data_IF_489181807169
#
_entry.id   IF_489181807169
#
_cell.length_a   1.000
_cell.length_b   1.000
_cell.length_c   1.000
_cell.angle_alpha   90.00
_cell.angle_beta   90.00
_cell.angle_gamma   90.00
#
_symmetry.space_group_name_H-M   'P 1'
#
loop_
_entity.id
_entity.type
_entity.pdbx_description
1 polymer ?
#
# COMPACT_ATOMS: atom_id res chain seq x y z
N UNK A 1 -41.79 74.84 -54.93
CA UNK A 1 -41.56 74.07 -55.11
C UNK A 1 -41.14 73.83 -57.05
N UNK A 2 -41.07 74.89 -58.18
CA UNK A 2 -40.95 75.28 -59.20
C UNK A 2 -40.29 75.79 -59.44
N UNK A 3 -39.30 76.07 -60.16
CA UNK A 3 -38.25 77.26 -60.73
C UNK A 3 -38.61 77.28 -62.54
N UNK A 4 -38.60 78.47 -62.62
CA UNK A 4 -38.51 79.21 -64.06
C UNK A 4 -37.15 78.77 -64.44
N UNK A 5 -37.31 78.77 -65.49
CA UNK A 5 -36.11 78.39 -66.20
C UNK A 5 -36.50 79.24 -67.63
N UNK A 6 -35.15 80.78 -67.64
CA UNK A 6 -35.22 81.67 -68.83
C UNK A 6 -35.25 82.68 -67.99
N UNK A 7 -35.18 83.75 -68.87
CA UNK A 7 -34.68 85.12 -68.78
C UNK A 7 -35.87 86.16 -69.70
N UNK A 8 -36.49 85.34 -70.80
CA UNK A 8 -37.42 86.56 -72.01
C UNK A 8 -38.69 86.07 -71.59
N UNK A 9 -39.69 87.00 -71.19
CA UNK A 9 -41.21 87.07 -70.61
C UNK A 9 -41.83 88.28 -71.90
N UNK A 10 -41.35 87.99 -72.84
CA UNK A 10 -41.82 88.78 -74.08
C UNK A 10 -42.88 87.74 -75.30
N UNK A 11 -43.79 87.73 -76.05
CA UNK A 11 -44.31 87.49 -76.87
C UNK A 11 -43.45 87.26 -78.02
N UNK A 12 -43.33 86.14 -78.85
CA UNK A 12 -44.16 84.52 -78.67
C UNK A 12 -42.61 83.71 -77.72
N UNK A 13 -42.48 84.41 -77.07
CA UNK A 13 -41.56 83.20 -76.12
C UNK A 13 -42.29 81.96 -75.20
N UNK A 14 -41.82 80.98 -74.47
CA UNK A 14 -42.25 80.21 -73.89
C UNK A 14 -41.24 80.19 -72.77
N UNK A 15 -41.87 80.03 -71.76
CA UNK A 15 -40.73 79.80 -70.58
C UNK A 15 -41.00 78.65 -69.70
N UNK A 16 -39.97 77.12 -69.75
CA UNK A 16 -39.96 76.13 -69.03
C UNK A 16 -39.65 76.52 -67.38
N UNK A 17 -40.18 75.60 -67.18
CA UNK A 17 -40.55 75.41 -65.30
C UNK A 17 -39.71 73.93 -65.12
N UNK A 18 -38.58 74.39 -64.26
CA UNK A 18 -37.96 72.89 -63.29
C UNK A 18 -38.70 72.39 -62.45
N UNK A 19 -38.64 71.69 -61.64
CA UNK A 19 -38.82 71.20 -60.23
C UNK A 19 -38.15 71.46 -59.47
N UNK A 20 -37.84 72.00 -58.03
CA UNK A 20 -36.66 71.99 -57.59
C UNK A 20 -36.28 70.59 -56.71
N UNK A 21 -34.99 70.54 -56.26
CA UNK A 21 -34.76 69.26 -55.91
C UNK A 21 -35.55 68.32 -55.54
N UNK A 22 -35.87 66.94 -55.44
CA UNK A 22 -36.77 66.11 -54.53
C UNK A 22 -38.18 66.38 -55.02
N UNK A 23 -38.49 67.34 -56.19
CA UNK A 23 -39.86 67.14 -56.80
C UNK A 23 -39.80 66.61 -58.52
N UNK A 24 -40.88 66.05 -58.91
CA UNK A 24 -41.23 65.52 -60.02
C UNK A 24 -42.27 66.33 -60.62
N UNK A 25 -42.19 66.58 -61.83
CA UNK A 25 -43.68 67.29 -62.62
C UNK A 25 -44.64 66.30 -62.69
N UNK A 26 -45.87 67.21 -61.90
CA UNK A 26 -47.33 66.32 -62.09
C UNK A 26 -47.77 66.51 -63.23
N UNK A 27 -47.83 67.25 -63.90
CA UNK A 27 -48.30 68.02 -64.65
C UNK A 27 -47.97 67.20 -66.41
N UNK A 28 -48.56 67.56 -67.21
CA UNK A 28 -48.09 66.85 -68.86
C UNK A 28 -47.35 67.96 -69.66
N UNK A 29 -47.53 68.89 -69.00
CA UNK A 29 -46.72 70.47 -69.75
C UNK A 29 -45.95 71.17 -68.69
N UNK A 30 -44.84 71.41 -69.06
CA UNK A 30 -43.34 72.09 -68.42
C UNK A 30 -43.29 73.37 -68.54
N UNK A 31 -44.24 73.56 -69.34
CA UNK A 31 -44.11 75.45 -70.47
C UNK A 31 -44.93 76.00 -70.68
N UNK A 32 -45.15 77.31 -70.21
CA UNK A 32 -46.25 78.33 -70.73
C UNK A 32 -45.81 79.16 -71.69
N UNK A 33 -46.25 79.70 -72.89
CA UNK A 33 -46.26 80.34 -73.58
C UNK A 33 -47.10 81.46 -73.37
N UNK A 34 -46.28 82.92 -73.64
CA UNK A 34 -46.58 83.94 -74.05
C UNK A 34 -47.84 84.28 -74.69
N UNK A 35 -49.06 84.92 -74.55
CA UNK A 35 -50.12 85.37 -75.53
C UNK A 35 -49.75 86.20 -76.73
N UNK A 36 -50.38 86.54 -77.65
CA UNK A 36 -50.68 88.56 -78.16
C UNK A 36 -51.19 88.83 -77.43
N UNK A 37 -51.89 88.32 -76.39
CA UNK A 37 -52.76 89.54 -75.42
C UNK A 37 -52.17 90.09 -74.41
N UNK A 38 -50.77 89.14 -74.19
CA UNK A 38 -50.27 89.68 -73.00
C UNK A 38 -50.38 88.52 -71.73
N UNK A 39 -50.87 87.38 -71.86
CA UNK A 39 -51.12 86.71 -70.90
C UNK A 39 -50.67 85.51 -71.08
N UNK A 40 -50.08 84.99 -69.88
CA UNK A 40 -49.73 83.36 -70.09
C UNK A 40 -50.91 82.23 -70.29
N UNK A 41 -50.29 81.25 -70.94
CA UNK A 41 -51.36 79.93 -71.40
C UNK A 41 -51.97 79.92 -70.04
N UNK A 42 -53.29 79.30 -69.95
CA UNK A 42 -53.76 79.38 -68.50
C UNK A 42 -53.37 77.60 -68.38
N UNK A 43 -52.54 76.97 -68.30
CA UNK A 43 -51.98 75.65 -67.64
C UNK A 43 -50.84 76.03 -66.42
N UNK A 44 -51.50 74.63 -65.56
CA UNK A 44 -50.79 75.00 -64.53
C UNK A 44 -50.00 73.73 -64.47
N UNK A 45 -48.73 74.69 -63.80
CA UNK A 45 -47.50 73.69 -63.96
C UNK A 45 -47.65 73.37 -61.78
N UNK A 46 -47.78 71.94 -61.81
CA UNK A 46 -47.47 71.57 -60.46
C UNK A 46 -46.77 70.75 -60.04
N UNK A 47 -45.47 70.56 -59.21
CA UNK A 47 -44.38 69.46 -58.90
C UNK A 47 -45.50 69.03 -57.65
N UNK A 48 -45.08 67.37 -57.38
CA UNK A 48 -44.89 66.81 -56.47
C UNK A 48 -43.66 66.09 -56.06
N UNK A 49 -43.87 65.75 -54.64
CA UNK A 49 -42.52 65.06 -54.53
C UNK A 49 -42.17 63.60 -55.15
N UNK A 50 -41.05 63.36 -55.26
CA UNK A 50 -40.51 62.64 -55.80
C UNK A 50 -40.79 60.84 -55.37
N UNK A 51 -41.57 60.24 -55.50
CA UNK A 51 -42.07 58.70 -54.87
C UNK A 51 -40.62 58.07 -54.91
N UNK A 52 -40.30 57.19 -53.57
CA UNK A 52 -39.05 56.34 -53.51
C UNK A 52 -39.16 55.43 -54.46
N UNK A 53 -38.37 54.53 -55.16
CA UNK A 53 -38.32 53.47 -56.29
C UNK A 53 -37.65 52.58 -55.29
N UNK A 54 -38.02 50.93 -55.60
CA UNK A 54 -37.68 49.89 -54.86
C UNK A 54 -36.05 50.03 -56.14
N UNK A 55 -35.14 49.18 -55.30
CA UNK A 55 -33.68 49.16 -56.31
C UNK A 55 -33.85 47.67 -57.26
N UNK A 56 -33.63 48.32 -58.47
CA UNK A 56 -34.07 46.95 -59.36
C UNK A 56 -33.02 46.08 -59.13
N UNK A 57 -31.91 45.89 -58.54
CA UNK A 57 -31.00 45.04 -58.49
C UNK A 57 -30.43 44.93 -56.69
N UNK A 58 -31.41 43.70 -56.26
CA UNK A 58 -31.23 43.44 -54.31
C UNK A 58 -30.15 42.92 -54.33
N UNK A 59 -28.76 43.44 -53.96
CA UNK A 59 -27.41 42.59 -53.32
C UNK A 59 -27.43 41.99 -52.06
N UNK A 60 -28.51 42.14 -51.57
CA UNK A 60 -28.71 41.66 -50.41
C UNK A 60 -29.28 40.08 -50.40
N UNK A 61 -28.31 38.78 -50.14
CA UNK A 61 -29.02 37.45 -50.34
C UNK A 61 -29.98 37.55 -49.44
N UNK A 62 -30.98 36.57 -49.30
CA UNK A 62 -32.33 36.22 -48.87
C UNK A 62 -33.41 37.31 -47.95
N UNK A 63 -32.96 38.86 -48.38
CA UNK A 63 -33.89 39.50 -48.11
C UNK A 63 -35.33 39.99 -49.06
N UNK A 64 -36.11 39.87 -48.10
CA UNK A 64 -37.51 40.59 -48.12
C UNK A 64 -38.41 41.44 -48.10
N UNK A 65 -38.48 42.41 -49.48
CA UNK A 65 -39.33 43.96 -49.02
C UNK A 65 -40.64 43.46 -49.03
N UNK A 66 -41.37 44.30 -48.17
CA UNK A 66 -43.44 44.15 -48.56
C UNK A 66 -43.18 45.72 -49.08
N UNK A 67 -43.37 45.48 -49.95
CA UNK A 67 -43.70 47.34 -50.52
C UNK A 67 -44.20 47.37 -51.43
N UNK A 68 -44.41 48.36 -52.31
CA UNK A 68 -45.53 48.95 -53.29
C UNK A 68 -44.01 49.88 -54.09
N UNK A 69 -44.40 49.35 -55.60
CA UNK A 69 -43.35 49.68 -56.44
C UNK A 69 -42.49 51.58 -56.29
N UNK A 70 -43.58 51.65 -55.91
CA UNK A 70 -43.55 53.02 -55.86
C UNK A 70 -44.04 53.54 -54.27
N UNK A 71 -43.12 54.17 -53.52
CA UNK A 71 -43.95 55.03 -52.33
C UNK A 71 -43.91 56.18 -52.07
N UNK A 72 -44.80 56.77 -51.42
CA UNK A 72 -45.23 58.59 -51.38
C UNK A 72 -43.85 58.96 -50.24
N UNK A 73 -43.40 59.92 -50.54
CA UNK A 73 -42.68 60.27 -49.67
C UNK A 73 -42.89 60.14 -47.87
N UNK A 74 -42.79 59.74 -46.96
CA UNK A 74 -43.08 59.47 -45.53
C UNK A 74 -44.04 58.18 -45.77
N UNK A 75 -43.93 57.56 -46.62
CA UNK A 75 -44.16 56.25 -46.79
C UNK A 75 -43.26 55.18 -46.26
N UNK A 76 -43.78 54.15 -45.59
CA UNK A 76 -42.51 53.20 -44.90
C UNK A 76 -42.95 51.88 -45.63
N UNK A 77 -41.98 51.62 -45.87
CA UNK A 77 -41.76 50.06 -46.19
C UNK A 77 -41.17 48.97 -44.94
N UNK A 78 -41.71 47.39 -45.27
CA UNK A 78 -41.09 46.66 -44.21
C UNK A 78 -40.00 45.11 -44.99
N UNK A 79 -38.99 45.93 -44.18
CA UNK A 79 -37.88 44.29 -44.66
C UNK A 79 -37.62 43.17 -43.45
N UNK A 80 -37.81 42.02 -44.04
CA UNK A 80 -37.82 41.00 -43.61
C UNK A 80 -36.63 39.94 -43.81
N UNK A 81 -36.83 38.73 -43.06
CA UNK A 81 -35.78 37.80 -43.81
C UNK A 81 -36.44 36.58 -43.69
N UNK A 82 -36.20 35.46 -44.29
CA UNK A 82 -37.18 34.10 -44.70
C UNK A 82 -36.51 33.58 -42.87
N UNK A 83 -37.53 32.51 -42.83
CA UNK A 83 -37.58 31.40 -41.43
C UNK A 83 -36.19 30.84 -41.33
N UNK A 84 -35.39 31.02 -40.75
CA UNK A 84 -33.70 30.87 -40.47
C UNK A 84 -32.63 32.03 -40.33
N UNK A 85 -33.08 32.87 -40.76
CA UNK A 85 -32.25 33.91 -40.79
C UNK A 85 -33.29 35.18 -40.05
N UNK A 86 -32.07 35.81 -38.97
CA UNK A 86 -32.69 37.15 -38.57
C UNK A 86 -32.20 38.20 -39.11
N UNK A 87 -32.52 39.19 -39.13
CA UNK A 87 -32.38 40.62 -39.69
C UNK A 87 -31.54 41.67 -39.06
N UNK A 88 -29.98 41.82 -39.57
CA UNK A 88 -29.32 42.90 -38.94
C UNK A 88 -29.71 43.83 -39.75
N UNK A 89 -30.18 45.14 -38.63
CA UNK A 89 -30.25 46.49 -39.05
C UNK A 89 -31.85 46.68 -39.13
N UNK A 90 -32.16 47.65 -39.25
CA UNK A 90 -33.37 48.51 -39.37
C UNK A 90 -34.62 47.23 -39.86
N UNK A 91 -35.54 47.42 -39.63
CA UNK A 91 -37.42 46.32 -40.23
C UNK A 91 -38.03 47.36 -40.53
N UNK A 92 -37.54 48.49 -40.83
CA UNK A 92 -38.36 49.56 -41.65
C UNK A 92 -37.85 50.91 -41.95
N UNK A 93 -37.80 50.81 -43.16
CA UNK A 93 -37.41 51.99 -44.27
C UNK A 93 -38.00 52.82 -44.30
N UNK A 94 -37.85 54.27 -44.39
CA UNK A 94 -39.06 55.57 -44.63
C UNK A 94 -38.29 56.35 -46.19
N UNK A 95 -39.28 56.47 -46.73
CA UNK A 95 -39.14 57.29 -48.22
C UNK A 95 -38.78 58.86 -47.40
N UNK A 96 -37.73 58.88 -48.39
CA UNK A 96 -37.31 60.93 -47.70
C UNK A 96 -37.63 61.67 -48.58
N UNK A 97 -37.80 62.92 -48.86
CA UNK A 97 -37.81 63.43 -49.62
C UNK A 97 -36.45 63.88 -50.47
N UNK A 98 -36.10 63.30 -52.22
CA UNK A 98 -35.65 63.46 -52.38
C UNK A 98 -34.92 62.02 -53.37
N UNK A 99 -35.80 60.87 -53.11
CA UNK A 99 -36.29 59.66 -53.44
C UNK A 99 -35.11 58.92 -52.88
N UNK A 100 -35.12 58.99 -51.51
CA UNK A 100 -33.98 58.05 -50.94
C UNK A 100 -34.69 56.81 -49.63
N UNK A 101 -34.00 56.12 -49.27
CA UNK A 101 -34.63 55.45 -48.49
C UNK A 101 -33.81 55.45 -46.69
N UNK A 102 -34.30 55.45 -45.75
CA UNK A 102 -33.64 56.03 -43.95
C UNK A 102 -34.48 54.72 -43.41
N UNK A 103 -33.29 54.67 -42.88
CA UNK A 103 -31.68 53.73 -43.27
C UNK A 103 -32.02 53.05 -44.50
N UNK A 104 -30.75 53.36 -45.01
CA UNK A 104 -30.74 52.79 -46.56
C UNK A 104 -30.93 50.99 -46.56
N UNK A 105 -31.29 50.70 -47.40
CA UNK A 105 -32.03 49.38 -47.92
C UNK A 105 -30.26 48.50 -47.80
N UNK A 106 -29.71 48.89 -48.83
CA UNK A 106 -28.38 48.25 -48.68
C UNK A 106 -27.32 48.05 -47.21
N UNK A 107 -27.95 48.82 -46.34
CA UNK A 107 -27.50 48.41 -44.95
C UNK A 107 -27.75 47.73 -44.07
N UNK A 108 -29.01 46.79 -44.03
CA UNK A 108 -29.66 45.97 -43.57
C UNK A 108 -29.06 44.47 -44.19
N UNK A 109 -28.51 43.06 -43.45
CA UNK A 109 -28.80 41.92 -43.82
C UNK A 109 -29.06 40.87 -43.36
N UNK A 110 -29.59 39.86 -44.32
CA UNK A 110 -30.27 38.44 -43.22
C UNK A 110 -28.63 38.11 -42.92
N UNK A 111 -28.60 37.25 -41.92
CA UNK A 111 -27.78 36.54 -40.83
C UNK A 111 -28.51 35.35 -40.92
N UNK A 112 -27.98 34.05 -40.72
CA UNK A 112 -28.13 32.64 -40.54
C UNK A 112 -28.16 32.70 -38.84
N UNK A 113 -29.42 32.22 -38.60
CA UNK A 113 -29.77 31.63 -37.30
C UNK A 113 -28.95 30.43 -36.76
N UNK A 114 -28.18 30.79 -35.77
CA UNK A 114 -27.18 29.53 -35.17
C UNK A 114 -27.48 29.32 -33.74
N UNK A 115 -27.78 28.14 -33.46
CA UNK A 115 -28.00 27.38 -32.27
C UNK A 115 -27.07 27.36 -31.85
N UNK A 116 -26.85 27.49 -29.88
CA UNK A 116 -26.13 27.14 -28.88
C UNK A 116 -24.79 25.84 -29.11
N UNK A 117 -24.01 25.85 -29.32
CA UNK A 117 -23.35 24.41 -28.74
C UNK A 117 -24.17 23.41 -28.02
N UNK A 118 -24.80 22.51 -28.17
CA UNK A 118 -25.14 21.35 -26.99
C UNK A 118 -24.08 21.12 -25.98
N UNK A 119 -24.26 20.77 -24.48
CA UNK A 119 -23.41 20.00 -23.36
C UNK A 119 -22.97 18.73 -23.88
N UNK A 120 -21.97 18.04 -23.87
CA UNK A 120 -21.61 17.17 -23.70
C UNK A 120 -22.57 15.84 -23.16
N UNK A 121 -23.22 14.48 -24.17
CA UNK A 121 -23.41 13.62 -23.43
C UNK A 121 -23.12 12.88 -22.64
N UNK A 122 -23.46 12.51 -21.08
CA UNK A 122 -22.46 11.76 -20.44
C UNK A 122 -23.19 10.19 -20.96
N UNK A 123 -22.35 9.40 -20.92
CA UNK A 123 -22.29 7.91 -21.18
C UNK A 123 -23.00 7.91 -22.78
N UNK A 124 -22.82 9.22 -23.62
CA UNK A 124 -23.33 8.43 -24.59
C UNK A 124 -22.40 9.10 -25.80
N UNK A 125 -22.47 9.85 -26.93
CA UNK A 125 -22.08 10.48 -28.36
C UNK A 125 -23.26 11.03 -28.69
N UNK A 126 -22.47 12.44 -29.26
CA UNK A 126 -23.17 13.62 -30.02
C UNK A 126 -22.88 14.13 -30.92
N UNK A 127 -23.08 13.37 -32.21
CA UNK A 127 -22.85 13.58 -33.73
C UNK A 127 -23.39 14.76 -34.44
N UNK A 128 -22.43 15.75 -35.10
CA UNK A 128 -22.57 16.86 -35.66
C UNK A 128 -21.78 18.04 -35.37
N UNK A 129 -21.34 18.73 -36.15
CA UNK A 129 -20.46 19.66 -36.35
C UNK A 129 -20.62 21.09 -36.37
N UNK A 130 -21.78 20.87 -36.84
CA UNK A 130 -22.30 22.47 -37.11
C UNK A 130 -23.95 22.50 -36.85
N UNK A 131 -24.07 23.75 -36.58
CA UNK A 131 -24.94 24.73 -35.54
C UNK A 131 -26.05 25.43 -36.07
N UNK A 132 -26.20 25.87 -37.40
CA UNK A 132 -26.99 26.81 -38.01
C UNK A 132 -28.45 25.75 -37.99
N UNK A 133 -28.99 27.01 -38.39
CA UNK A 133 -30.83 26.56 -39.10
C UNK A 133 -30.56 25.48 -39.76
N UNK A 134 -31.59 24.52 -39.46
CA UNK A 134 -31.90 22.94 -40.34
C UNK A 134 -30.75 22.13 -39.82
N UNK A 135 -30.06 22.40 -39.25
CA UNK A 135 -28.62 21.44 -38.65
C UNK A 135 -29.32 20.54 -37.48
N UNK A 136 -28.79 19.16 -37.88
CA UNK A 136 -29.53 18.36 -36.51
C UNK A 136 -28.08 17.94 -35.94
N UNK A 137 -28.02 17.12 -34.58
CA UNK A 137 -27.33 16.26 -34.32
C UNK A 137 -27.76 15.25 -33.51
N UNK A 138 -27.79 14.07 -33.72
CA UNK A 138 -28.03 12.71 -33.58
C UNK A 138 -27.04 12.56 -32.29
N UNK A 139 -27.95 11.51 -31.41
CA UNK A 139 -27.27 11.45 -29.82
C UNK A 139 -27.60 10.35 -30.47
N UNK A 140 -26.77 9.00 -29.45
CA UNK A 140 -26.43 7.74 -29.04
C UNK A 140 -25.84 7.26 -27.65
N UNK A 141 -26.42 6.40 -27.26
CA UNK A 141 -25.93 6.20 -26.05
C UNK A 141 -24.83 4.90 -26.29
N UNK A 142 -24.05 4.84 -24.83
CA UNK A 142 -22.98 3.43 -25.14
C UNK A 142 -23.55 2.12 -24.60
N UNK A 143 -23.04 1.33 -25.57
CA UNK A 143 -23.69 -0.02 -24.74
C UNK A 143 -23.84 -0.04 -22.64
N UNK A 144 -25.34 -0.79 -22.73
CA UNK A 144 -25.99 -0.68 -21.44
C UNK A 144 -26.41 0.24 -20.87
N UNK A 145 -27.03 1.24 -22.00
CA UNK A 145 -27.21 2.46 -21.43
C UNK A 145 -28.52 2.56 -22.13
N UNK A 146 -29.91 2.73 -21.59
CA UNK A 146 -30.98 3.26 -22.50
C UNK A 146 -31.20 4.63 -22.74
N UNK A 147 -31.50 5.16 -23.99
CA UNK A 147 -31.96 6.70 -23.89
C UNK A 147 -33.27 7.30 -23.23
N UNK A 148 -33.69 8.35 -22.62
CA UNK A 148 -34.90 8.52 -22.12
C UNK A 148 -34.60 10.27 -22.96
N UNK A 149 -35.29 10.81 -23.94
CA UNK A 149 -35.41 12.08 -24.54
C UNK A 149 -35.35 12.07 -26.12
N UNK A 150 -35.40 12.99 -26.58
CA UNK A 150 -35.01 12.84 -28.22
C UNK A 150 -34.06 12.60 -28.76
N UNK A 151 -33.44 11.56 -29.90
CA UNK A 151 -32.55 10.69 -30.30
C UNK A 151 -32.04 11.98 -31.38
N UNK A 152 -32.46 12.78 -31.51
CA UNK A 152 -32.23 13.51 -32.47
C UNK A 152 -32.81 15.27 -32.05
N UNK A 153 -32.09 16.55 -32.00
CA UNK A 153 -32.29 17.80 -32.20
C UNK A 153 -31.88 18.54 -33.29
N UNK A 154 -32.85 19.17 -33.75
CA UNK A 154 -32.81 20.17 -34.74
C UNK A 154 -32.71 21.56 -34.62
N UNK A 155 -31.94 22.51 -34.82
CA UNK A 155 -31.88 23.77 -34.65
C UNK A 155 -32.82 24.68 -35.14
N UNK A 156 -33.84 25.21 -34.86
CA UNK A 156 -34.61 26.33 -35.06
C UNK A 156 -34.57 27.52 -35.42
N UNK A 157 -35.41 27.97 -35.76
CA UNK A 157 -35.38 29.46 -36.49
C UNK A 157 -35.36 30.59 -35.58
N UNK A 158 -35.86 30.09 -34.40
CA UNK A 158 -35.62 31.11 -32.89
C UNK A 158 -33.95 31.03 -32.04
N UNK A 159 -33.19 30.20 -32.70
CA UNK A 159 -32.00 29.79 -31.88
C UNK A 159 -31.84 28.41 -31.23
N UNK A 160 -32.70 27.99 -30.87
CA UNK A 160 -33.12 26.86 -29.69
C UNK A 160 -32.94 26.03 -30.73
N UNK A 161 -33.10 24.65 -29.83
CA UNK A 161 -32.88 23.43 -30.61
C UNK A 161 -34.45 22.61 -30.42
N UNK A 162 -34.50 21.86 -31.12
CA UNK A 162 -35.90 20.76 -31.41
C UNK A 162 -35.92 19.95 -29.75
N UNK A 163 -37.19 19.76 -29.26
CA UNK A 163 -37.39 18.89 -27.84
C UNK A 163 -36.24 18.83 -27.23
N UNK A 164 -35.89 17.91 -26.47
CA UNK A 164 -35.47 17.95 -24.93
C UNK A 164 -33.98 16.74 -25.42
N UNK A 165 -32.86 17.37 -24.58
CA UNK A 165 -31.47 16.78 -24.71
C UNK A 165 -31.82 15.77 -23.96
N UNK A 166 -31.27 14.19 -25.04
CA UNK A 166 -31.77 13.02 -24.16
C UNK A 166 -30.59 12.40 -22.99
N UNK A 167 -30.66 11.62 -21.77
CA UNK A 167 -30.27 11.44 -21.03
C UNK A 167 -29.86 9.73 -21.20
N UNK A 168 -28.75 9.24 -21.00
CA UNK A 168 -28.41 7.58 -21.07
C UNK A 168 -28.34 7.42 -19.74
N UNK A 169 -29.94 6.51 -19.59
CA UNK A 169 -29.96 6.01 -18.17
C UNK A 169 -29.72 4.51 -17.97
N UNK A 170 -29.45 3.61 -17.14
CA UNK A 170 -28.88 2.48 -16.83
C UNK A 170 -30.28 1.86 -17.42
N UNK A 171 -30.08 0.90 -18.42
CA UNK A 171 -31.27 -0.28 -18.88
C UNK A 171 -31.38 -0.86 -17.64
N UNK A 172 -32.12 -1.65 -17.28
CA UNK A 172 -32.88 -1.66 -16.07
C UNK A 172 -33.04 -3.54 -16.71
N UNK A 173 -32.81 -3.74 -17.87
CA UNK A 173 -32.62 -5.38 -18.41
C UNK A 173 -30.78 -5.64 -19.12
N UNK A 174 -30.39 -4.55 -18.91
CA UNK A 174 -28.84 -4.74 -18.83
C UNK A 174 -27.54 -4.04 -18.06
N UNK A 175 -27.07 -4.76 -17.81
CA UNK A 175 -26.02 -4.63 -16.88
C UNK A 175 -24.80 -4.10 -17.34
N UNK A 176 -24.28 -3.14 -16.47
CA UNK A 176 -22.95 -2.32 -17.49
C UNK A 176 -22.15 -3.18 -18.10
N UNK A 177 -21.16 -2.62 -19.04
CA UNK A 177 -20.05 -3.82 -19.27
C UNK A 177 -19.70 -4.49 -18.20
N UNK A 178 -19.32 -6.29 -18.63
CA UNK A 178 -19.26 -7.25 -17.98
C UNK A 178 -17.46 -7.20 -17.22
N UNK A 179 -17.86 -7.83 -15.66
CA UNK A 179 -16.79 -7.38 -15.11
C UNK A 179 -15.23 -8.10 -14.81
N UNK A 180 -14.36 -7.03 -15.71
CA UNK A 180 -12.91 -7.51 -16.26
C UNK A 180 -11.83 -8.13 -15.56
N UNK A 181 -11.99 -9.75 -15.84
CA UNK A 181 -11.29 -10.26 -15.21
C UNK A 181 -9.99 -10.86 -15.87
N UNK A 182 -8.48 -10.15 -15.27
CA UNK A 182 -7.21 -10.61 -15.85
C UNK A 182 -7.01 -11.95 -16.39
N UNK A 183 -6.41 -12.09 -17.59
CA UNK A 183 -6.35 -13.33 -18.61
C UNK A 183 -7.57 -14.28 -18.72
N UNK A 184 -8.95 -13.27 -18.89
CA UNK A 184 -9.84 -14.06 -19.44
C UNK A 184 -10.50 -13.32 -20.23
N UNK A 185 -10.89 -14.68 -21.41
CA UNK A 185 -11.82 -14.28 -22.16
C UNK A 185 -13.74 -13.83 -21.73
N UNK A 186 -14.13 -13.24 -22.47
CA UNK A 186 -15.61 -13.45 -22.37
C UNK A 186 -15.95 -13.95 -23.77
N UNK A 187 -16.78 -15.13 -23.12
CA UNK A 187 -17.93 -15.91 -23.94
C UNK A 187 -19.02 -15.70 -23.79
N UNK A 188 -20.13 -15.25 -25.05
CA UNK A 188 -21.13 -14.76 -25.09
C UNK A 188 -21.55 -16.30 -24.63
N UNK A 189 -22.54 -16.61 -23.72
CA UNK A 189 -23.82 -17.50 -23.57
C UNK A 189 -24.80 -17.36 -24.48
N UNK A 190 -25.50 -18.36 -24.84
CA UNK A 190 -26.51 -18.32 -25.83
C UNK A 190 -27.48 -17.25 -25.09
N UNK A 191 -27.74 -16.84 -24.11
CA UNK A 191 -28.74 -16.04 -23.44
C UNK A 191 -28.31 -14.89 -23.31
N UNK A 192 -28.81 -13.39 -23.73
CA UNK A 192 -28.67 -12.17 -23.45
C UNK A 192 -28.48 -11.59 -21.96
N UNK A 193 -29.18 -12.52 -21.30
CA UNK A 193 -28.52 -11.99 -19.48
C UNK A 193 -27.30 -12.76 -18.81
N UNK A 194 -27.02 -13.55 -19.69
CA UNK A 194 -25.48 -14.33 -18.93
C UNK A 194 -24.54 -13.84 -19.99
N UNK A 195 -23.39 -14.24 -19.09
CA UNK A 195 -22.10 -14.03 -20.29
C UNK A 195 -20.59 -15.09 -19.54
N UNK A 196 -20.27 -15.86 -20.11
CA UNK A 196 -19.28 -16.65 -19.68
C UNK A 196 -17.72 -16.22 -19.65
N UNK A 197 -16.90 -16.68 -19.00
CA UNK A 197 -15.65 -16.59 -18.54
C UNK A 197 -14.78 -17.43 -18.77
N UNK A 198 -13.85 -17.52 -20.06
CA UNK A 198 -12.94 -18.26 -20.70
C UNK A 198 -11.56 -18.36 -19.87
N UNK A 199 -10.54 -18.44 -19.36
CA UNK A 199 -9.39 -18.38 -18.86
C UNK A 199 -8.39 -18.20 -20.19
N UNK A 200 -7.33 -17.94 -20.43
CA UNK A 200 -6.22 -17.73 -21.25
C UNK A 200 -5.60 -19.45 -21.04
N UNK A 201 -5.04 -20.17 -21.97
CA UNK A 201 -4.29 -21.38 -21.80
C UNK A 201 -3.49 -21.57 -20.51
N UNK A 202 -3.36 -22.79 -20.08
CA UNK A 202 -2.35 -22.59 -18.24
C UNK A 202 -3.39 -22.24 -17.03
N UNK A 203 -4.57 -21.70 -17.49
CA UNK A 203 -5.30 -20.92 -15.84
C UNK A 203 -6.26 -21.86 -16.03
N UNK A 204 -6.82 -21.63 -14.82
CA UNK A 204 -8.46 -22.27 -14.52
C UNK A 204 -9.13 -21.34 -14.27
N UNK A 205 -10.68 -21.53 -14.19
CA UNK A 205 -11.61 -20.48 -13.86
C UNK A 205 -12.02 -21.11 -12.25
N UNK A 206 -11.09 -20.07 -11.48
CA UNK A 206 -12.28 -20.30 -9.96
C UNK A 206 -13.34 -19.75 -9.57
N UNK A 207 -14.36 -20.22 -9.30
CA UNK A 207 -15.79 -19.23 -9.33
C UNK A 207 -16.70 -19.77 -10.61
N UNK A 208 -17.78 -19.24 -10.52
CA UNK A 208 -18.81 -19.54 -11.55
C UNK A 208 -18.37 -19.03 -13.11
N UNK A 209 -18.41 -20.25 -13.86
CA UNK A 209 -18.29 -20.51 -15.15
C UNK A 209 -19.15 -18.86 -16.09
N UNK A 210 -20.27 -18.91 -15.39
CA UNK A 210 -21.47 -17.62 -16.18
C UNK A 210 -21.91 -16.70 -14.78
N UNK A 211 -21.47 -15.19 -15.23
CA UNK A 211 -22.52 -14.58 -14.30
C UNK A 211 -23.81 -14.12 -15.11
N UNK A 212 -24.38 -14.02 -14.57
CA UNK A 212 -25.48 -13.61 -14.71
C UNK A 212 -26.30 -12.16 -14.33
N UNK A 213 -27.24 -11.27 -15.30
CA UNK A 213 -27.39 -10.06 -14.75
C UNK A 213 -28.21 -10.09 -14.02
N UNK A 214 -28.47 -9.57 -12.97
CA UNK A 214 -29.90 -9.25 -11.94
C UNK A 214 -30.77 -8.42 -12.44
N UNK A 215 -31.49 -8.66 -11.82
CA UNK A 215 -33.33 -7.15 -12.48
C UNK A 215 -32.89 -6.54 -11.41
N UNK A 216 -31.68 -6.19 -10.48
CA UNK A 216 -31.27 -4.92 -9.91
C UNK A 216 -30.25 -3.98 -11.06
N UNK A 217 -29.80 -4.72 -11.82
CA UNK A 217 -29.02 -3.83 -12.88
C UNK A 217 -27.37 -4.15 -12.38
N UNK A 218 -27.38 -5.11 -11.50
CA UNK A 218 -26.00 -5.34 -10.93
C UNK A 218 -25.46 -7.11 -11.86
N UNK A 219 -24.02 -6.99 -11.96
CA UNK A 219 -23.97 -8.85 -11.97
C UNK A 219 -23.91 -9.31 -10.59
N UNK A 220 -24.12 -10.91 -10.84
CA UNK A 220 -24.19 -12.09 -10.13
C UNK A 220 -22.38 -11.79 -9.40
N UNK A 221 -22.65 -12.20 -8.01
CA UNK A 221 -21.33 -12.45 -7.26
C UNK A 221 -21.56 -13.95 -6.88
N UNK A 222 -20.36 -14.29 -6.62
CA UNK A 222 -18.76 -13.62 -6.32
C UNK A 222 -18.00 -13.67 -8.32
N UNK A 223 -17.39 -13.11 -8.53
CA UNK A 223 -16.97 -12.68 -9.76
C UNK A 223 -15.80 -13.95 -9.81
N UNK A 224 -15.65 -14.43 -10.76
CA UNK A 224 -14.41 -15.69 -10.79
C UNK A 224 -13.05 -14.76 -11.64
N UNK A 225 -12.02 -15.67 -11.04
CA UNK A 225 -10.83 -15.16 -11.35
C UNK A 225 -10.05 -16.53 -12.26
N UNK A 226 -9.06 -15.55 -12.99
CA UNK A 226 -8.06 -17.17 -13.58
C UNK A 226 -7.08 -17.18 -12.95
N UNK A 227 -6.92 -18.20 -12.55
CA UNK A 227 -5.84 -18.86 -11.44
C UNK A 227 -4.93 -19.70 -12.21
N UNK A 228 -3.79 -19.84 -12.12
CA UNK A 228 -2.77 -20.47 -12.94
C UNK A 228 -2.92 -22.03 -12.49
N UNK A 229 -3.03 -22.85 -13.50
CA UNK A 229 -3.45 -24.06 -13.13
C UNK A 229 -2.46 -24.79 -12.13
N UNK A 230 -2.12 -24.85 -11.12
CA UNK A 230 -1.82 -25.44 -9.65
C UNK A 230 -2.52 -26.85 -10.20
N UNK A 231 -2.04 -27.70 -11.28
CA UNK A 231 -3.08 -28.83 -11.87
C UNK A 231 -2.24 -30.19 -10.38
N UNK A 232 -2.13 -29.66 -9.70
CA UNK A 232 -2.00 -30.43 -8.33
C UNK A 232 -1.44 -29.50 -6.84
N UNK A 233 -2.55 -29.76 -6.60
CA UNK A 233 -2.72 -29.27 -4.42
C UNK A 233 -1.60 -29.68 -3.85
N UNK A 234 -1.12 -29.48 -2.85
CA UNK A 234 0.55 -30.10 -2.52
C UNK A 234 0.20 -29.01 -0.86
N UNK A 235 1.00 -30.08 0.30
CA UNK A 235 0.63 -29.38 1.35
C UNK A 235 1.84 -28.00 1.44
N UNK A 236 1.69 -27.17 1.89
CA UNK A 236 2.12 -26.30 2.38
C UNK A 236 3.19 -26.06 3.48
N UNK A 237 3.02 -27.15 3.89
CA UNK A 237 4.00 -27.34 5.40
C UNK A 237 4.44 -29.10 5.41
N UNK A 238 5.29 -29.48 5.69
CA UNK A 238 5.38 -31.11 6.04
C UNK A 238 5.59 -31.23 7.84
N UNK A 239 5.08 -31.61 9.19
CA UNK A 239 4.64 -31.87 10.22
C UNK A 239 6.44 -32.64 10.63
N UNK A 240 7.37 -31.92 10.98
CA UNK A 240 8.57 -32.66 11.12
C UNK A 240 9.62 -32.80 9.90
N UNK A 241 9.34 -31.48 8.87
CA UNK A 241 10.13 -31.36 7.56
C UNK A 241 10.29 -30.13 6.67
N UNK A 242 10.10 -30.51 5.82
CA UNK A 242 10.51 -29.51 4.55
C UNK A 242 10.05 -29.50 3.28
N UNK A 243 9.13 -29.52 2.77
CA UNK A 243 8.65 -29.40 1.33
C UNK A 243 9.34 -28.64 0.25
N UNK A 244 10.23 -29.32 -0.71
CA UNK A 244 10.54 -28.26 -1.41
C UNK A 244 9.72 -28.05 -3.12
N UNK A 245 9.91 -26.87 -4.01
CA UNK A 245 8.58 -27.18 -4.85
C UNK A 245 9.86 -27.17 -6.34
N UNK A 246 10.11 -28.13 -7.37
CA UNK A 246 11.17 -28.31 -8.29
C UNK A 246 10.34 -28.20 -9.47
N UNK A 247 10.96 -27.86 -10.33
CA UNK A 247 10.28 -27.84 -12.13
C UNK A 247 11.29 -28.47 -12.66
N UNK A 248 10.68 -29.83 -13.11
CA UNK A 248 11.19 -30.64 -14.06
C UNK A 248 10.58 -30.86 -15.66
N UNK A 249 11.62 -31.47 -16.27
CA UNK A 249 11.47 -31.21 -17.83
C UNK A 249 10.00 -31.82 -17.79
N UNK A 250 9.61 -32.36 -17.40
CA UNK A 250 8.45 -33.73 -17.47
C UNK A 250 7.02 -32.91 -16.37
N UNK A 251 7.57 -32.04 -15.83
CA UNK A 251 6.50 -31.45 -14.84
C UNK A 251 7.04 -31.03 -13.43
N UNK A 252 5.72 -30.31 -12.49
CA UNK A 252 5.55 -30.13 -11.46
C UNK A 252 6.04 -31.29 -10.15
N UNK A 253 7.05 -31.20 -9.50
CA UNK A 253 7.35 -32.00 -8.37
C UNK A 253 7.62 -32.03 -7.10
N UNK A 254 6.94 -32.41 -6.35
CA UNK A 254 7.79 -31.53 -4.79
C UNK A 254 8.51 -32.90 -4.16
N UNK A 255 9.78 -32.10 -3.84
CA UNK A 255 11.02 -32.99 -2.93
C UNK A 255 10.36 -32.51 -1.51
N UNK A 256 10.88 -34.13 -0.54
CA UNK A 256 9.94 -33.92 0.79
C UNK A 256 11.86 -34.27 2.06
N UNK A 257 11.62 -33.55 2.40
CA UNK A 257 13.23 -33.47 3.47
C UNK A 257 12.46 -33.52 5.12
N UNK A 258 12.74 -34.79 6.07
CA UNK A 258 12.68 -34.59 7.58
C UNK A 258 13.42 -34.02 7.53
N UNK A 259 13.24 -33.27 9.32
CA UNK A 259 14.24 -32.47 9.91
C UNK A 259 15.37 -33.97 10.90
N UNK A 260 16.19 -33.29 11.37
CA UNK A 260 17.23 -34.19 11.64
C UNK A 260 16.07 -34.93 12.94
N UNK A 261 16.22 -35.68 13.25
CA UNK A 261 15.82 -37.07 14.16
C UNK A 261 14.53 -37.75 13.87
N UNK A 262 14.31 -37.27 12.65
CA UNK A 262 13.36 -37.98 11.74
C UNK A 262 13.45 -38.76 10.57
N UNK A 263 12.75 -40.19 10.14
CA UNK A 263 12.92 -40.67 8.27
C UNK A 263 11.35 -40.38 7.92
N UNK A 264 11.95 -40.60 6.95
CA UNK A 264 10.99 -40.54 5.95
C UNK A 264 10.53 -41.38 5.54
N UNK A 265 8.75 -41.59 5.77
CA UNK A 265 8.25 -42.57 5.13
C UNK A 265 7.35 -42.48 3.92
N UNK A 266 7.78 -43.25 2.48
CA UNK A 266 7.16 -42.88 1.51
C UNK A 266 7.80 -41.96 0.50
N UNK A 267 7.83 -41.94 -0.79
CA UNK A 267 8.88 -41.09 -1.89
C UNK A 267 8.74 -39.93 -1.41
N UNK A 268 10.33 -39.65 -1.63
CA UNK A 268 11.20 -38.56 -1.83
C UNK A 268 10.86 -37.25 -2.78
N UNK A 269 10.52 -37.83 -4.01
CA UNK A 269 9.91 -36.80 -4.80
C UNK A 269 8.48 -37.40 -5.19
N UNK A 270 7.86 -36.40 -5.53
CA UNK A 270 6.37 -37.03 -5.96
C UNK A 270 6.02 -35.69 -7.57
N UNK A 271 5.58 -36.13 -8.02
CA UNK A 271 4.97 -35.40 -9.55
C UNK A 271 3.81 -35.51 -10.38
N UNK A 272 3.62 -34.40 -10.27
CA UNK A 272 2.15 -34.09 -11.16
C UNK A 272 2.00 -34.46 -12.26
N UNK A 273 1.31 -35.31 -12.27
CA UNK A 273 0.74 -36.52 -13.69
C UNK A 273 -0.72 -35.67 -14.41
N UNK A 274 -1.24 -34.39 -13.50
CA UNK A 274 -2.39 -33.50 -14.04
C UNK A 274 -3.41 -34.21 -13.62
N UNK A 275 -4.06 -33.10 -13.89
CA UNK A 275 -6.14 -33.91 -13.73
C UNK A 275 -5.98 -33.58 -12.15
N UNK A 276 -5.00 -32.81 -11.19
CA UNK A 276 -5.26 -32.97 -9.63
C UNK A 276 -4.27 -34.21 -9.24
N UNK A 277 -3.79 -35.14 -10.00
CA UNK A 277 -3.03 -36.09 -9.36
C UNK A 277 -1.82 -36.30 -9.35
N UNK A 278 -1.24 -36.96 -8.56
CA UNK A 278 0.52 -36.62 -7.96
C UNK A 278 0.49 -38.30 -8.24
N UNK A 279 1.74 -38.74 -8.62
CA UNK A 279 2.44 -39.95 -8.36
C UNK A 279 1.95 -40.80 -7.87
N UNK A 280 2.39 -40.22 -6.41
CA UNK A 280 2.23 -41.02 -5.36
C UNK A 280 1.43 -40.69 -4.24
N UNK A 281 1.47 -41.00 -2.93
CA UNK A 281 0.88 -40.04 -1.56
C UNK A 281 1.78 -39.47 -1.12
N UNK A 282 1.43 -38.61 -0.07
CA UNK A 282 2.67 -37.70 0.45
C UNK A 282 3.20 -38.34 1.39
N UNK A 283 4.53 -38.65 1.62
CA UNK A 283 5.51 -39.14 2.30
C UNK A 283 4.71 -38.46 3.81
N UNK A 284 5.48 -39.11 4.79
CA UNK A 284 5.62 -38.55 6.33
C UNK A 284 6.60 -38.47 7.22
N UNK A 285 6.74 -38.05 7.85
CA UNK A 285 8.44 -38.01 8.81
C UNK A 285 7.84 -38.68 10.04
N UNK A 286 8.66 -39.57 10.11
CA UNK A 286 8.15 -40.72 11.64
C UNK A 286 9.57 -40.54 12.38
N UNK A 287 9.30 -40.47 14.11
CA UNK A 287 10.13 -39.96 14.70
C UNK A 287 11.08 -41.11 14.79
N UNK A 288 12.68 -40.95 14.65
CA UNK A 288 13.40 -42.21 14.93
C UNK A 288 13.44 -42.04 16.09
N UNK A 289 13.92 -43.49 16.66
CA UNK A 289 13.93 -44.01 18.20
C UNK A 289 15.88 -42.98 18.79
N UNK A 290 15.68 -43.27 20.09
CA UNK A 290 17.02 -43.40 20.92
C UNK A 290 17.02 -44.82 21.37
N UNK A 291 17.78 -44.96 21.60
CA UNK A 291 18.55 -46.49 22.50
C UNK A 291 17.59 -46.54 23.72
N UNK A 292 17.48 -47.68 24.39
CA UNK A 292 16.77 -47.82 25.69
C UNK A 292 17.84 -47.01 27.02
N UNK A 293 17.04 -45.88 27.75
CA UNK A 293 17.88 -44.99 28.70
C UNK A 293 18.74 -45.82 29.80
N UNK A 294 19.70 -45.38 29.80
CA UNK A 294 20.81 -45.67 30.67
C UNK A 294 20.07 -45.57 32.02
N UNK A 295 20.28 -47.79 32.92
CA UNK A 295 19.53 -47.98 33.85
C UNK A 295 18.39 -48.37 34.03
N UNK A 296 17.62 -48.32 32.87
CA UNK A 296 16.08 -49.15 32.32
C UNK A 296 16.59 -50.44 32.26
N UNK A 297 15.08 -51.08 33.04
CA UNK A 297 15.21 -52.66 33.00
C UNK A 297 13.84 -53.24 32.37
N UNK A 298 13.72 -53.78 31.53
CA UNK A 298 12.73 -54.41 30.30
C UNK A 298 12.07 -54.54 31.86
N UNK A 299 10.43 -54.40 31.62
CA UNK A 299 9.67 -55.01 32.82
C UNK A 299 8.78 -56.09 31.78
N UNK A 300 9.49 -57.36 32.67
CA UNK A 300 8.52 -58.57 31.82
C UNK A 300 7.51 -59.13 31.97
N UNK A 301 6.85 -58.29 32.85
CA UNK A 301 5.32 -58.28 33.46
C UNK A 301 4.31 -57.51 32.83
N UNK A 302 4.30 -57.07 31.40
CA UNK A 302 3.42 -56.40 30.50
C UNK A 302 3.65 -57.08 29.06
N UNK A 303 2.79 -57.75 28.59
CA UNK A 303 3.11 -58.07 27.01
C UNK A 303 3.16 -56.63 26.29
N UNK A 304 3.53 -55.71 26.67
CA UNK A 304 3.67 -54.53 25.43
C UNK A 304 4.42 -54.32 24.83
N UNK A 305 4.56 -54.51 23.58
CA UNK A 305 5.68 -54.46 22.22
C UNK A 305 6.58 -53.47 22.60
N UNK A 306 7.87 -53.64 22.52
CA UNK A 306 9.17 -52.98 21.95
C UNK A 306 8.91 -51.84 22.07
N UNK A 307 9.03 -50.67 23.44
CA UNK A 307 9.09 -49.85 24.35
C UNK A 307 9.68 -48.54 23.63
N UNK A 308 8.88 -48.16 21.84
CA UNK A 308 10.24 -46.83 21.39
C UNK A 308 10.28 -45.50 22.39
N UNK A 309 11.53 -44.97 21.89
CA UNK A 309 11.35 -44.20 22.39
C UNK A 309 12.01 -42.64 21.58
N UNK A 310 11.12 -42.21 20.73
CA UNK A 310 11.00 -40.96 19.53
C UNK A 310 11.54 -40.19 20.01
N UNK A 311 11.72 -39.78 19.24
CA UNK A 311 12.69 -38.36 19.32
C UNK A 311 11.72 -37.26 20.27
N UNK A 312 12.16 -36.49 21.13
CA UNK A 312 11.87 -35.49 21.67
C UNK A 312 10.49 -36.44 22.87
N UNK A 313 10.72 -37.48 23.22
CA UNK A 313 10.12 -38.28 24.44
C UNK A 313 11.14 -37.90 25.76
N UNK A 314 10.57 -37.47 26.81
CA UNK A 314 11.12 -37.00 28.34
C UNK A 314 10.81 -38.38 29.30
N UNK A 315 11.49 -39.27 29.48
CA UNK A 315 11.33 -39.64 30.61
C UNK A 315 11.75 -39.44 32.06
N UNK A 316 11.61 -40.08 33.18
CA UNK A 316 11.77 -39.78 34.38
C UNK A 316 12.90 -40.55 34.72
N UNK A 317 14.32 -40.39 35.33
CA UNK A 317 15.34 -41.03 35.69
C UNK A 317 15.34 -41.11 37.61
N UNK A 318 16.02 -42.36 37.67
CA UNK A 318 16.37 -42.54 38.94
C UNK A 318 18.03 -41.91 38.83
N UNK A 319 18.38 -41.28 39.93
CA UNK A 319 19.77 -40.72 40.37
C UNK A 319 20.63 -42.00 40.47
N UNK A 320 22.11 -42.06 40.20
CA UNK A 320 22.91 -43.13 40.68
C UNK A 320 23.03 -43.04 42.16
N UNK A 321 23.40 -43.70 43.19
CA UNK A 321 23.96 -43.53 44.68
C UNK A 321 24.81 -42.27 44.84
N UNK A 322 24.48 -41.87 45.53
CA UNK A 322 25.13 -40.10 46.21
C UNK A 322 24.80 -38.86 44.85
N UNK A 323 23.78 -38.98 44.32
CA UNK A 323 23.19 -37.95 43.49
C UNK A 323 21.98 -37.50 43.98
N UNK A 324 21.36 -36.47 43.84
CA UNK A 324 19.93 -35.69 43.39
C UNK A 324 19.42 -35.10 42.66
N UNK A 325 17.99 -35.46 42.44
CA UNK A 325 17.46 -34.68 41.25
C UNK A 325 17.80 -33.52 41.35
N UNK A 326 18.25 -32.85 39.90
CA UNK A 326 18.20 -31.22 39.62
C UNK A 326 17.11 -31.03 38.77
N UNK A 327 16.06 -29.96 39.33
CA UNK A 327 14.94 -29.65 38.47
C UNK A 327 14.16 -30.50 38.04
N UNK A 328 13.06 -30.94 36.74
CA UNK A 328 12.26 -31.89 36.87
C UNK A 328 12.76 -33.75 36.74
N UNK A 329 13.94 -34.13 37.18
CA UNK A 329 14.16 -34.96 37.09
C UNK A 329 14.19 -35.94 35.61
N UNK A 330 13.80 -35.33 34.65
CA UNK A 330 13.96 -35.66 33.03
C UNK A 330 14.98 -36.09 32.36
N UNK A 331 15.40 -37.00 31.46
CA UNK A 331 15.72 -37.28 30.48
C UNK A 331 15.52 -36.87 29.28
N UNK A 332 15.33 -36.31 27.98
CA UNK A 332 14.96 -36.00 26.83
C UNK A 332 15.83 -36.64 25.61
N UNK A 333 14.87 -37.87 24.73
CA UNK A 333 15.52 -38.56 23.45
C UNK A 333 15.87 -37.00 22.62
N UNK A 334 17.17 -36.97 21.94
CA UNK A 334 17.44 -35.39 20.92
C UNK A 334 17.50 -36.01 19.37
N UNK A 335 17.30 -34.92 18.56
CA UNK A 335 17.40 -35.43 17.73
C UNK A 335 18.72 -36.27 17.12
N UNK A 336 19.58 -35.97 17.59
CA UNK A 336 20.93 -37.09 16.93
C UNK A 336 21.18 -38.14 17.94
N UNK A 337 19.86 -39.06 18.07
CA UNK A 337 19.09 -40.23 18.54
C UNK A 337 20.13 -40.45 20.26
N UNK A 338 20.77 -39.26 20.42
CA UNK A 338 20.94 -39.18 21.56
C UNK A 338 20.32 -39.05 23.07
N UNK A 339 20.29 -39.66 24.32
CA UNK A 339 19.86 -39.00 25.58
C UNK A 339 20.59 -37.84 25.79
N UNK A 340 19.80 -36.51 26.70
CA UNK A 340 20.41 -35.64 27.43
C UNK A 340 21.72 -35.89 28.43
N UNK A 341 22.47 -35.51 28.54
CA UNK A 341 23.45 -35.92 30.00
C UNK A 341 22.60 -35.95 31.30
N UNK A 342 23.15 -37.38 31.69
CA UNK A 342 22.79 -37.50 33.26
C UNK A 342 22.84 -36.50 33.87
N UNK A 343 23.91 -35.63 33.84
CA UNK A 343 24.75 -34.72 34.41
C UNK A 343 23.62 -33.53 34.25
N UNK A 344 23.27 -32.92 33.61
CA UNK A 344 22.02 -31.80 33.34
C UNK A 344 20.60 -32.17 34.66
N UNK A 345 20.61 -33.59 34.69
CA UNK A 345 19.30 -33.72 35.97
C UNK A 345 20.11 -34.26 37.19
N UNK A 346 21.21 -34.92 37.22
CA UNK A 346 21.52 -35.52 38.76
C UNK A 346 22.99 -34.54 38.74
N UNK A 347 22.73 -33.93 39.76
CA UNK A 347 23.74 -33.32 41.27
C UNK A 347 24.44 -33.77 42.15
N UNK A 348 25.81 -34.19 42.19
CA UNK A 348 26.23 -34.41 43.50
C UNK A 348 26.02 -33.59 44.83
N UNK A 349 25.29 -34.36 45.58
CA UNK A 349 25.33 -33.62 46.95
C UNK A 349 26.27 -34.45 48.00
N UNK A 350 26.78 -33.37 48.50
CA UNK A 350 27.37 -33.95 49.95
C UNK A 350 26.34 -33.69 51.42
N UNK A 351 26.19 -34.61 52.13
CA UNK A 351 25.27 -34.72 53.39
C UNK A 351 25.89 -33.83 54.03
N UNK A 352 27.41 -34.13 54.51
CA UNK A 352 28.06 -32.87 55.31
C UNK A 352 28.56 -31.69 54.70
N UNK A 353 28.13 -30.36 55.15
CA UNK A 353 28.71 -29.52 54.14
C UNK A 353 29.90 -29.22 54.11
N UNK A 354 31.07 -28.74 53.23
CA UNK A 354 32.39 -28.73 53.05
C UNK A 354 32.82 -27.38 53.64
N UNK A 355 33.55 -27.06 54.35
CA UNK A 355 34.14 -25.84 55.12
C UNK A 355 35.24 -25.21 54.48
N UNK A 356 35.34 -23.71 54.95
CA UNK A 356 36.41 -23.03 54.40
C UNK A 356 36.73 -23.24 53.39
N UNK A 357 35.20 -23.11 52.11
CA UNK A 357 35.38 -22.74 50.86
C UNK A 357 35.64 -24.12 49.79
N UNK A 358 35.51 -25.61 50.59
CA UNK A 358 36.03 -26.60 49.95
C UNK A 358 34.67 -26.69 49.15
N UNK A 359 35.14 -27.79 48.05
CA UNK A 359 34.24 -27.96 46.69
C UNK A 359 33.92 -29.59 47.22
N UNK A 360 32.30 -29.96 46.88
CA UNK A 360 32.31 -31.22 47.06
C UNK A 360 32.13 -32.23 45.57
N UNK A 361 33.02 -33.20 45.93
CA UNK A 361 33.49 -34.37 44.82
C UNK A 361 33.06 -35.13 44.79
N UNK A 362 32.88 -36.01 46.24
CA UNK A 362 31.72 -37.02 46.41
C UNK A 362 31.00 -36.91 47.45
N UNK A 363 30.02 -37.92 48.22
CA UNK A 363 29.09 -37.97 49.08
C UNK A 363 30.11 -38.13 50.49
N UNK A 364 30.49 -37.01 50.79
CA UNK A 364 31.14 -36.48 52.18
C UNK A 364 32.49 -36.63 52.45
N UNK A 365 33.26 -36.39 50.88
CA UNK A 365 34.72 -35.91 50.29
C UNK A 365 34.82 -35.12 49.73
N UNK A 366 35.50 -33.94 50.30
CA UNK A 366 35.72 -32.12 49.54
C UNK A 366 36.88 -32.06 49.47
N UNK A 367 36.67 -31.56 48.14
CA UNK A 367 38.38 -30.88 47.50
C UNK A 367 38.46 -29.46 48.94
N UNK A 368 39.92 -29.86 49.12
CA UNK A 368 39.84 -28.42 50.05
C UNK A 368 41.24 -27.01 49.42
N UNK A 369 40.75 -26.16 49.41
CA UNK A 369 41.56 -25.26 49.29
C UNK A 369 42.86 -25.04 49.87
N UNK A 370 43.93 -24.52 49.57
CA UNK A 370 45.19 -24.27 49.81
C UNK A 370 44.86 -24.08 51.13
N UNK A 371 46.12 -25.05 51.84
CA UNK A 371 46.42 -24.05 53.34
C UNK A 371 45.33 -25.35 54.28
N UNK A 372 44.49 -26.07 53.77
CA UNK A 372 43.36 -26.71 54.76
C UNK A 372 43.78 -28.20 54.46
N UNK A 373 43.11 -29.09 55.24
CA UNK A 373 43.25 -30.63 54.78
C UNK A 373 41.76 -31.03 55.79
N UNK A 374 41.97 -32.59 56.12
CA UNK A 374 40.49 -32.76 56.63
C UNK A 374 39.36 -33.65 55.26
N UNK A 375 38.28 -34.25 56.13
CA UNK A 375 37.53 -34.88 55.28
C UNK A 375 36.10 -33.56 54.59
N UNK A 376 36.55 -33.08 55.42
CA UNK A 376 35.47 -31.26 55.46
C UNK A 376 36.17 -29.95 54.96
N UNK A 377 37.61 -30.46 54.88
CA UNK A 377 38.23 -28.76 54.85
C UNK A 377 38.63 -28.44 56.34
N UNK A 378 38.57 -29.49 57.64
CA UNK A 378 38.52 -28.35 58.37
C UNK A 378 39.22 -28.12 59.57
N UNK A 379 40.59 -28.80 59.23
CA UNK A 379 42.00 -28.77 60.02
C UNK A 379 42.63 -27.81 58.61
N UNK A 380 43.58 -26.69 59.49
CA UNK A 380 44.54 -26.24 58.64
C UNK A 380 45.72 -27.03 58.66
N UNK A 381 46.43 -26.38 57.60
CA UNK A 381 47.75 -26.87 57.18
C UNK A 381 48.85 -26.38 57.96
N UNK A 382 49.91 -26.49 58.71
CA UNK A 382 51.44 -25.94 59.36
C UNK A 382 52.03 -26.29 58.32
N UNK A 383 52.66 -26.20 57.38
CA UNK A 383 53.95 -27.33 56.67
C UNK A 383 54.98 -27.20 57.17
N UNK A 384 55.30 -26.29 58.53
CA UNK A 384 56.00 -26.66 59.09
C UNK A 384 55.82 -26.71 60.59
N UNK A 385 55.79 -27.70 61.15
CA UNK A 385 55.09 -28.31 62.38
C UNK A 385 54.74 -26.99 64.04
N UNK A 386 54.30 -27.06 64.58
CA UNK A 386 54.72 -25.88 65.96
C UNK A 386 55.23 -26.68 66.75
N UNK A 387 56.01 -25.69 67.48
CA UNK A 387 56.81 -26.79 68.35
C UNK A 387 57.03 -26.32 69.32
N UNK A 388 57.25 -26.69 70.41
CA UNK A 388 57.14 -26.62 72.25
C UNK A 388 55.32 -26.85 72.77
N UNK A 389 54.51 -27.90 71.98
CA UNK A 389 53.50 -27.50 72.72
C UNK A 389 52.70 -26.59 71.79
N UNK A 390 52.90 -25.56 71.07
CA UNK A 390 51.55 -24.73 69.72
C UNK A 390 51.00 -25.50 69.16
N UNK A 391 50.02 -24.84 68.82
CA UNK A 391 48.66 -25.59 68.00
C UNK A 391 48.55 -24.75 67.21
N UNK A 392 48.41 -25.44 66.23
CA UNK A 392 48.03 -24.96 64.52
C UNK A 392 46.75 -24.55 64.27
N UNK A 393 46.15 -23.41 64.02
CA UNK A 393 45.18 -22.71 64.48
C UNK A 393 44.45 -22.19 62.90
N UNK A 394 45.12 -21.68 62.07
CA UNK A 394 45.13 -21.33 60.83
C UNK A 394 46.11 -21.78 60.03
N UNK A 395 46.50 -21.55 58.52
CA UNK A 395 47.19 -22.02 57.43
C UNK A 395 48.58 -21.60 57.81
N UNK A 396 49.65 -22.22 58.40
CA UNK A 396 51.15 -21.73 58.42
C UNK A 396 51.21 -20.92 59.91
N UNK A 397 50.00 -20.70 60.80
CA UNK A 397 49.78 -20.18 61.95
C UNK A 397 49.33 -20.76 62.86
N UNK A 398 50.36 -20.46 63.93
CA UNK A 398 50.84 -21.46 64.89
C UNK A 398 50.21 -20.21 66.48
N UNK A 399 49.57 -21.45 67.49
CA UNK A 399 49.50 -20.66 68.31
C UNK A 399 50.04 -21.08 69.29
N UNK A 400 50.84 -19.95 70.03
CA UNK A 400 51.86 -20.73 71.03
C UNK A 400 51.38 -20.50 72.12
N UNK A 401 51.91 -21.73 73.40
CA UNK A 401 51.71 -21.81 75.16
C UNK A 401 52.33 -20.78 75.84
N UNK A 402 52.10 -19.99 76.87
CA UNK A 402 52.73 -19.03 77.52
C UNK A 402 54.14 -19.07 78.12
N UNK A 403 54.79 -18.63 77.68
CA UNK A 403 56.34 -18.11 77.72
C UNK A 403 57.36 -18.65 76.45
N UNK A 404 56.24 -18.98 75.47
CA UNK A 404 56.93 -19.53 74.17
C UNK A 404 56.66 -18.21 72.85
N UNK A 405 57.33 -17.89 71.70
CA UNK A 405 56.64 -16.88 70.55
C UNK A 405 57.77 -17.03 68.86
N UNK A 406 57.35 -16.24 68.52
CA UNK A 406 57.89 -17.38 67.15
C UNK A 406 56.81 -17.44 66.23
N UNK A 407 57.24 -17.54 65.39
CA UNK A 407 55.81 -18.30 63.94
C UNK A 407 55.22 -19.94 64.20
N UNK A 408 56.20 -21.11 64.51
CA UNK A 408 56.55 -21.91 65.14
C UNK A 408 56.35 -22.50 66.36
N UNK A 409 56.59 -21.38 67.24
CA UNK A 409 56.52 -20.99 69.06
C UNK A 409 58.42 -21.57 69.42
N UNK A 410 59.01 -21.54 68.55
CA UNK A 410 60.65 -22.14 68.71
C UNK A 410 61.21 -21.14 69.52
N UNK A 411 60.66 -19.83 70.26
CA UNK A 411 61.68 -18.59 70.73
C UNK A 411 61.24 -18.84 71.86
N UNK A 412 62.07 -19.21 72.86
CA UNK A 412 61.44 -19.10 74.55
C UNK A 412 61.75 -18.24 74.91
N UNK A 413 60.80 -17.38 75.53
CA UNK A 413 60.40 -15.92 76.21
C UNK A 413 60.46 -15.94 77.86
N UNK A 414 61.63 -15.55 78.30
CA UNK A 414 62.47 -15.40 79.73
C UNK A 414 61.31 -14.00 80.27
N UNK A 415 60.69 -14.29 81.27
CA UNK A 415 60.02 -12.71 82.11
C UNK A 415 60.92 -12.28 82.81
N UNK A 416 61.83 -12.90 82.89
CA UNK A 416 63.36 -11.85 83.65
C UNK A 416 64.27 -12.18 82.45
N UNK A 417 64.67 -10.94 81.74
CA UNK A 417 66.22 -11.41 81.19
C UNK A 417 67.19 -11.70 81.69
N UNK A 418 67.59 -12.52 80.67
CA UNK A 418 68.91 -13.09 81.03
C UNK A 418 70.07 -12.07 80.71
N UNK A 419 70.82 -11.92 82.01
CA UNK A 419 71.62 -10.92 82.04
C UNK A 419 73.19 -11.37 81.46
N UNK A 420 74.14 -10.69 81.55
CA UNK A 420 75.33 -10.80 81.14
C UNK A 420 75.90 -12.11 80.36
N UNK A 421 75.09 -11.42 78.96
CA UNK A 421 75.29 -12.25 78.04
C UNK A 421 74.56 -13.65 77.58
N UNK A 422 73.95 -14.01 78.95
CA UNK A 422 73.07 -15.07 78.88
C UNK A 422 71.56 -15.29 77.64
N UNK A 423 71.65 -16.54 77.36
CA UNK A 423 70.56 -16.95 76.41
C UNK A 423 69.41 -17.66 76.85
N UNK A 424 68.25 -17.17 76.91
CA UNK A 424 66.98 -17.61 77.01
C UNK A 424 67.13 -18.83 76.07
N UNK A 425 66.92 -20.05 76.73
CA UNK A 425 66.67 -21.11 76.44
C UNK A 425 65.49 -22.33 76.79
N UNK A 426 64.57 -21.87 77.78
CA UNK A 426 63.23 -22.23 77.88
C UNK A 426 62.51 -21.06 78.22
N UNK A 427 61.39 -21.22 79.17
CA UNK A 427 60.32 -20.50 79.71
C UNK A 427 61.11 -19.99 81.16
N UNK A 428 61.60 -18.84 81.25
CA UNK A 428 62.19 -18.59 82.73
C UNK A 428 63.66 -18.98 83.23
N UNK A 429 64.20 -19.89 82.10
CA UNK A 429 65.52 -20.39 82.20
C UNK A 429 66.76 -20.24 81.21
N UNK A 430 67.84 -19.24 81.79
CA UNK A 430 68.80 -18.85 80.61
C UNK A 430 70.02 -20.00 80.87
N UNK A 431 70.37 -20.00 79.94
CA UNK A 431 71.91 -20.39 79.62
C UNK A 431 72.70 -19.77 80.02
N UNK A 432 73.34 -19.84 80.60
CA UNK A 432 74.71 -18.65 81.13
C UNK A 432 76.12 -19.02 80.79
N UNK A 433 76.62 -17.88 80.03
CA UNK A 433 77.85 -17.86 79.83
C UNK A 433 79.15 -17.91 80.61
N UNK A 434 80.19 -18.89 80.55
CA UNK A 434 81.15 -19.38 81.36
C UNK A 434 81.64 -17.92 82.41
N UNK A 435 81.75 -18.46 83.83
CA UNK A 435 81.95 -18.41 84.41
C UNK A 435 80.58 -17.61 85.34
N UNK A 436 79.46 -17.76 85.07
CA UNK A 436 78.19 -17.04 85.23
C UNK A 436 76.95 -18.66 85.88
N UNK A 437 76.60 -18.34 86.34
CA UNK A 437 75.43 -19.12 87.22
C UNK A 437 74.10 -18.40 87.70
N UNK A 438 73.14 -19.17 88.22
CA UNK A 438 71.87 -18.62 88.54
C UNK A 438 70.50 -18.97 87.30
N UNK A 439 69.48 -18.25 88.52
CA UNK A 439 68.86 -19.04 86.72
C UNK A 439 68.02 -16.99 85.94
N UNK A 440 68.92 -16.49 86.07
CA UNK A 440 68.68 -15.20 85.34
C UNK A 440 70.74 -15.13 84.88
N UNK A 441 71.70 -16.01 85.46
CA UNK A 441 73.22 -15.73 85.38
C UNK A 441 73.19 -14.65 85.91
N UNK A 442 72.97 -13.83 87.15
CA UNK A 442 73.53 -12.54 87.90
C UNK A 442 74.40 -13.51 89.21
N UNK A 443 75.06 -14.57 89.01
CA UNK A 443 75.72 -15.23 89.72
C UNK A 443 77.14 -15.74 89.30
N UNK A 444 78.39 -14.98 89.69
CA UNK A 444 79.22 -15.22 89.52
C UNK A 444 80.04 -16.70 90.03
N UNK A 445 80.44 -17.71 89.18
CA UNK A 445 80.76 -19.14 89.92
C UNK A 445 82.75 -18.88 90.56
N UNK A 446 82.72 -19.72 91.87
CA UNK A 446 83.76 -19.61 92.20
C UNK A 446 84.60 -20.92 92.07
N UNK A 447 85.80 -20.84 91.26
CA UNK A 447 87.01 -21.98 91.50
C UNK A 447 87.81 -22.44 92.92
N UNK A 448 87.29 -23.98 92.91
CA UNK A 448 88.21 -24.48 93.84
C UNK A 448 88.36 -25.62 93.23
N UNK A 449 90.43 -25.77 92.75
CA UNK A 449 90.81 -26.62 92.90
C UNK A 449 91.28 -27.81 93.44
N UNK A 450 91.29 -28.95 93.59
CA UNK A 450 91.36 -29.72 94.81
C UNK A 450 93.26 -30.08 95.23
N UNK A 451 93.56 -30.88 95.81
CA UNK A 451 94.90 -31.49 95.72
C UNK A 451 94.71 -32.78 96.30
N UNK A 452 94.59 -33.75 95.80
CA UNK A 452 95.00 -35.41 96.35
C UNK A 452 95.67 -35.83 97.53
#
# INVERSE_FOLDING_TARGET
HAEAEGDVFTFPSQITYRCEDGYELATQVSSLSCQSDGTWSKHIIQCRPTPCRLPGNISTPHLVISAKELTPVGGTITLSCPPGFYLQGAALAECQTGGGWAPDIVSVSCEVVVCEKPPPLLHGVAEGDSYNYGDFILYSCLPGFEMKGDSVQTCQGDGTWSGTQPVCVVSVHSCGPAPSVKNAQLQATGDLTSIGYLCGAGLQLVGPKTLTCLTNGSWSTPVPTCETVRGCEGPEQLLHGKVQEHSLNTGRALEFQCDKGYGLVGERLVVCMGGHTWSSSFPTCRAKSCPPPPGWKEDISSNRSQQEFPVGRSIRVTCPRGQQVKGSGTITCRPDQTWSPLSSVCETVCWLQCHNGGVCQRPNICACPEGWMGRLCEEPICILPCLNGGRCVAPYQCECPTGWTGTRCHTAVCSSPCLNGGRCIRPNRCSCSPGWSGHNCSRKRKSVYYHF
#
